data_IF_321429190024
#
_entry.id   IF_321429190024
#
_cell.length_a   1.000
_cell.length_b   1.000
_cell.length_c   1.000
_cell.angle_alpha   90.00
_cell.angle_beta   90.00
_cell.angle_gamma   90.00
#
_symmetry.space_group_name_H-M   'P 1'
#
loop_
_entity.id
_entity.type
_entity.pdbx_description
1 polymer ?
#
# COMPACT_ATOMS: atom_id res chain seq x y z
N UNK A 1 47.94 38.41 0.60
CA UNK A 1 48.88 37.40 1.32
C UNK A 1 47.21 36.42 0.96
N UNK A 2 47.95 35.72 -0.44
CA UNK A 2 46.99 34.33 -0.69
C UNK A 2 47.68 33.43 0.53
N UNK A 3 46.78 32.91 0.75
CA UNK A 3 47.29 31.14 1.13
C UNK A 3 46.78 30.14 0.21
N UNK A 4 47.22 28.95 -0.65
CA UNK A 4 47.39 28.19 -0.83
C UNK A 4 47.00 27.16 -0.28
N UNK A 5 45.89 26.29 -0.64
CA UNK A 5 45.73 24.86 0.34
C UNK A 5 46.86 24.10 -0.35
N UNK A 6 46.51 22.91 0.62
CA UNK A 6 46.80 21.36 -0.05
C UNK A 6 45.77 20.64 -0.64
N UNK A 7 46.15 19.91 -1.78
CA UNK A 7 45.89 18.58 -2.44
C UNK A 7 44.79 17.73 -1.93
N UNK A 8 44.45 16.97 -2.90
CA UNK A 8 43.57 15.70 -2.46
C UNK A 8 44.10 14.68 -2.93
N UNK A 9 44.61 13.78 -1.85
CA UNK A 9 45.39 12.60 -2.37
C UNK A 9 45.72 11.48 -0.76
N UNK A 10 45.02 10.08 -1.00
CA UNK A 10 45.30 8.99 -0.45
C UNK A 10 44.53 8.64 1.06
N UNK A 11 43.56 8.20 0.99
CA UNK A 11 42.73 7.09 2.18
C UNK A 11 42.59 6.21 1.36
N UNK A 12 43.98 5.28 1.94
CA UNK A 12 43.84 3.43 1.73
C UNK A 12 42.65 3.25 3.14
N UNK A 13 41.70 2.47 2.01
CA UNK A 13 40.50 1.40 2.30
C UNK A 13 41.23 0.29 3.53
N UNK A 14 41.00 0.06 4.69
CA UNK A 14 41.29 -1.09 5.38
C UNK A 14 41.07 -2.59 4.72
N UNK A 15 42.00 -3.47 4.48
CA UNK A 15 41.33 -4.91 3.77
C UNK A 15 40.85 -5.48 4.94
N UNK A 16 39.25 -6.07 4.57
CA UNK A 16 38.91 -6.71 5.45
C UNK A 16 39.40 -8.38 5.84
N UNK A 17 39.40 -8.66 6.95
CA UNK A 17 40.00 -9.88 7.07
C UNK A 17 38.93 -10.97 6.87
N UNK A 18 40.05 -11.79 6.06
CA UNK A 18 39.41 -12.91 5.61
C UNK A 18 39.38 -14.18 7.10
N UNK A 19 38.38 -15.07 6.82
CA UNK A 19 37.89 -15.65 8.14
C UNK A 19 38.78 -17.01 7.68
N UNK A 20 39.78 -17.56 8.97
CA UNK A 20 40.08 -18.34 9.49
C UNK A 20 39.46 -19.87 9.73
N UNK A 21 39.09 -20.37 8.41
CA UNK A 21 38.34 -22.26 8.27
C UNK A 21 39.14 -22.51 9.10
N UNK A 22 40.10 -22.84 9.78
CA UNK A 22 40.37 -23.51 10.63
C UNK A 22 39.82 -23.48 12.08
N UNK A 23 39.36 -22.09 12.32
CA UNK A 23 38.47 -21.82 13.81
C UNK A 23 37.14 -22.46 13.78
N UNK A 24 36.40 -22.42 12.71
CA UNK A 24 35.16 -22.99 12.43
C UNK A 24 34.56 -24.25 12.24
N UNK A 25 35.79 -25.04 12.12
CA UNK A 25 35.94 -26.30 11.89
C UNK A 25 35.80 -27.41 13.14
N UNK A 26 36.81 -26.51 14.35
CA UNK A 26 36.97 -27.43 15.67
C UNK A 26 36.07 -26.99 16.33
N UNK A 27 35.21 -25.57 15.80
CA UNK A 27 34.09 -25.54 16.86
C UNK A 27 32.77 -26.55 16.47
N UNK A 28 32.54 -26.65 14.95
CA UNK A 28 31.35 -27.51 14.73
C UNK A 28 31.65 -29.17 15.26
N UNK A 29 33.11 -29.67 15.56
CA UNK A 29 34.02 -30.72 16.03
C UNK A 29 33.41 -31.01 17.78
N UNK A 30 33.16 -30.05 18.37
CA UNK A 30 33.28 -29.86 19.80
C UNK A 30 31.27 -29.84 20.03
N UNK A 31 30.57 -29.38 19.45
CA UNK A 31 29.25 -29.47 19.80
C UNK A 31 28.06 -30.25 19.11
N UNK A 32 28.63 -31.53 18.11
CA UNK A 32 27.69 -33.15 18.09
C UNK A 32 27.91 -33.74 19.32
N UNK A 33 27.64 -33.97 20.21
CA UNK A 33 27.03 -35.69 20.59
C UNK A 33 25.90 -36.12 19.90
N UNK A 34 26.27 -37.63 19.17
CA UNK A 34 25.57 -38.25 18.68
C UNK A 34 24.10 -38.85 19.66
N UNK A 35 22.76 -38.71 18.92
CA UNK A 35 21.44 -39.94 19.26
C UNK A 35 21.05 -39.91 17.96
N UNK A 36 20.97 -41.51 17.57
CA UNK A 36 20.50 -42.00 16.41
C UNK A 36 19.04 -41.91 15.94
N UNK A 37 19.22 -41.91 14.57
CA UNK A 37 17.59 -42.55 13.95
C UNK A 37 18.08 -42.73 12.73
N UNK A 38 16.85 -43.04 11.70
CA UNK A 38 17.62 -44.35 11.02
C UNK A 38 17.56 -43.84 9.52
N UNK A 39 17.96 -43.85 8.54
CA UNK A 39 17.74 -43.90 6.75
C UNK A 39 16.61 -44.84 6.30
N UNK A 40 16.17 -43.84 5.62
CA UNK A 40 15.87 -44.81 4.53
C UNK A 40 14.91 -43.58 3.28
N UNK A 41 16.52 -43.12 2.37
CA UNK A 41 15.86 -43.85 0.93
C UNK A 41 15.55 -43.03 0.05
N UNK A 42 15.30 -42.18 -0.81
CA UNK A 42 16.43 -42.39 -1.74
C UNK A 42 16.99 -40.53 -2.16
N UNK A 43 18.26 -40.70 -2.78
CA UNK A 43 19.17 -40.72 -3.88
C UNK A 43 18.59 -39.75 -5.20
N UNK A 44 19.45 -38.51 -5.13
CA UNK A 44 20.43 -38.19 -6.12
C UNK A 44 19.93 -38.07 -7.52
N UNK A 45 20.35 -36.66 -8.36
CA UNK A 45 21.21 -36.11 -8.34
C UNK A 45 21.50 -34.62 -9.02
N UNK A 46 22.81 -34.39 -9.42
CA UNK A 46 23.29 -33.12 -9.62
C UNK A 46 24.25 -33.29 -11.09
N UNK A 47 23.94 -32.66 -11.77
CA UNK A 47 25.26 -32.62 -12.62
C UNK A 47 25.23 -31.05 -12.70
N UNK A 48 26.72 -30.41 -12.33
CA UNK A 48 27.31 -29.24 -13.12
C UNK A 48 27.16 -28.74 -14.26
N UNK A 49 26.77 -27.34 -14.92
CA UNK A 49 28.37 -26.54 -15.72
C UNK A 49 28.01 -25.35 -15.48
N UNK A 50 29.15 -24.68 -15.52
CA UNK A 50 29.15 -23.18 -15.62
C UNK A 50 29.42 -23.18 -16.77
N UNK A 51 28.76 -21.94 -16.97
CA UNK A 51 29.22 -21.19 -18.87
C UNK A 51 28.15 -20.33 -18.90
N UNK A 52 28.78 -18.91 -18.62
CA UNK A 52 28.83 -17.75 -19.55
C UNK A 52 27.36 -17.41 -19.35
N UNK A 53 26.63 -15.71 -19.64
CA UNK A 53 26.02 -15.35 -20.07
C UNK A 53 24.49 -14.78 -18.83
N UNK A 54 24.50 -13.85 -18.28
CA UNK A 54 23.83 -12.50 -18.46
C UNK A 54 21.90 -12.97 -18.07
N UNK A 55 21.65 -12.11 -16.77
CA UNK A 55 19.97 -12.21 -16.37
C UNK A 55 18.86 -12.79 -15.51
N UNK A 56 18.62 -12.15 -14.53
CA UNK A 56 17.76 -12.27 -13.83
C UNK A 56 17.97 -12.96 -12.09
N UNK A 57 17.03 -12.23 -11.40
CA UNK A 57 16.46 -12.14 -10.30
C UNK A 57 16.49 -13.69 -9.29
N UNK A 58 16.54 -13.92 -8.34
CA UNK A 58 15.87 -14.49 -7.21
C UNK A 58 15.49 -13.97 -5.73
N UNK A 59 14.33 -13.59 -5.05
CA UNK A 59 14.10 -13.40 -4.16
C UNK A 59 13.89 -14.50 -3.41
N UNK A 60 13.68 -14.30 -2.20
CA UNK A 60 13.90 -14.90 -1.21
C UNK A 60 12.80 -14.99 -0.39
N UNK A 61 11.81 -16.20 -0.17
CA UNK A 61 11.04 -16.49 0.63
C UNK A 61 10.76 -16.92 1.80
N UNK A 62 10.17 -16.79 3.22
CA UNK A 62 10.51 -17.73 4.20
C UNK A 62 8.64 -17.55 4.70
N UNK A 63 8.27 -18.94 4.55
CA UNK A 63 7.38 -19.29 4.97
C UNK A 63 7.17 -19.21 6.84
N UNK A 64 6.10 -19.04 7.36
CA UNK A 64 5.58 -19.38 8.42
C UNK A 64 4.21 -19.71 8.44
N UNK A 65 4.58 -20.97 9.21
CA UNK A 65 3.07 -21.75 9.56
C UNK A 65 3.41 -22.97 10.70
N UNK A 66 2.92 -22.25 11.61
CA UNK A 66 2.67 -23.03 13.09
C UNK A 66 0.86 -22.99 13.42
N UNK A 67 0.71 -23.68 12.92
CA UNK A 67 -1.15 -23.93 13.51
C UNK A 67 -0.94 -24.39 14.87
N UNK A 68 -1.76 -24.33 16.02
CA UNK A 68 -1.66 -24.59 17.02
C UNK A 68 -3.34 -26.13 17.08
N UNK A 69 -3.01 -27.57 17.15
CA UNK A 69 -3.99 -27.82 17.59
C UNK A 69 -3.63 -29.22 18.28
N UNK A 70 -3.78 -28.77 19.52
CA UNK A 70 -4.07 -29.22 20.82
C UNK A 70 -4.63 -30.79 21.02
N UNK A 71 -4.28 -31.49 20.94
CA UNK A 71 -4.97 -32.65 21.47
C UNK A 71 -4.38 -33.34 22.95
N UNK A 72 -5.11 -33.70 23.91
CA UNK A 72 -4.69 -33.51 25.24
C UNK A 72 -4.31 -34.84 25.50
N UNK A 73 -3.22 -35.47 26.29
CA UNK A 73 -2.96 -36.22 26.57
C UNK A 73 -3.98 -36.65 28.29
N UNK A 74 -4.74 -37.99 28.36
CA UNK A 74 -5.26 -39.04 29.15
C UNK A 74 -4.18 -38.87 30.21
N UNK A 75 -4.67 -38.21 31.60
CA UNK A 75 -3.59 -39.11 32.65
C UNK A 75 -5.39 -39.40 33.98
N UNK A 76 -4.79 -40.56 33.74
CA UNK A 76 -5.51 -41.37 35.13
C UNK A 76 -5.93 -40.68 36.21
N UNK A 77 -7.14 -40.68 36.51
CA UNK A 77 -8.08 -40.83 38.13
C UNK A 77 -7.02 -41.80 39.45
N UNK A 78 -6.77 -40.63 40.24
CA UNK A 78 -6.95 -40.98 41.44
C UNK A 78 -6.95 -39.83 42.58
N UNK A 79 -7.82 -39.54 43.04
CA UNK A 79 -8.56 -38.51 43.96
C UNK A 79 -7.55 -38.79 45.46
N UNK A 80 -7.12 -37.88 45.82
CA UNK A 80 -7.36 -37.73 47.74
C UNK A 80 -7.00 -35.82 47.99
N UNK A 81 -8.54 -35.35 48.18
CA UNK A 81 -8.32 -33.96 49.06
C UNK A 81 -7.13 -32.91 48.98
N UNK A 82 -7.42 -31.57 49.11
CA UNK A 82 -6.96 -30.82 49.81
C UNK A 82 -7.33 -29.68 49.30
N UNK A 83 -7.73 -28.95 49.83
CA UNK A 83 -8.07 -27.00 49.73
C UNK A 83 -8.00 -26.38 48.96
N UNK A 84 -8.52 -25.28 47.58
CA UNK A 84 -7.25 -24.77 47.10
C UNK A 84 -7.48 -23.19 47.68
N UNK A 85 -6.76 -22.59 48.31
CA UNK A 85 -6.89 -21.16 48.61
C UNK A 85 -5.48 -20.41 47.32
N UNK A 86 -6.22 -19.70 46.99
CA UNK A 86 -5.36 -18.90 45.73
C UNK A 86 -4.40 -17.97 46.77
N UNK A 87 -2.99 -17.84 46.04
CA UNK A 87 -2.05 -17.05 46.51
C UNK A 87 -1.69 -16.40 44.90
N UNK A 88 -1.66 -15.44 44.64
CA UNK A 88 -0.93 -14.65 43.45
C UNK A 88 0.32 -15.16 43.49
N UNK A 89 0.82 -15.32 42.61
CA UNK A 89 1.96 -15.83 41.78
C UNK A 89 2.48 -15.26 40.97
N UNK A 90 3.71 -14.54 41.35
CA UNK A 90 4.59 -13.05 40.95
C UNK A 90 4.96 -14.05 39.44
N UNK A 91 4.83 -12.82 38.37
CA UNK A 91 5.73 -13.33 37.40
C UNK A 91 7.07 -12.82 37.23
N UNK A 92 7.82 -14.13 37.72
CA UNK A 92 9.44 -14.44 38.42
C UNK A 92 10.22 -13.66 36.70
N UNK A 93 10.91 -12.68 37.68
CA UNK A 93 11.80 -11.69 36.54
C UNK A 93 13.03 -12.92 36.56
N UNK A 94 13.15 -13.29 35.26
CA UNK A 94 14.70 -14.46 35.45
C UNK A 94 15.54 -14.27 36.21
N UNK A 95 16.48 -15.33 36.78
CA UNK A 95 17.13 -15.55 37.62
C UNK A 95 18.37 -14.80 37.32
N UNK A 96 19.08 -14.16 38.19
CA UNK A 96 20.62 -13.57 38.02
C UNK A 96 21.56 -14.82 37.23
N UNK A 97 21.57 -15.51 37.37
CA UNK A 97 22.34 -16.70 36.56
C UNK A 97 21.75 -16.74 35.36
N UNK A 98 20.31 -16.53 34.74
CA UNK A 98 20.01 -16.41 33.57
C UNK A 98 20.48 -15.23 32.42
N UNK A 99 20.28 -14.13 33.39
CA UNK A 99 20.71 -12.52 32.43
C UNK A 99 22.07 -12.86 32.30
N UNK A 100 22.82 -13.09 33.46
CA UNK A 100 24.28 -13.49 32.93
C UNK A 100 24.34 -14.40 32.24
N UNK A 101 23.68 -15.46 31.71
CA UNK A 101 24.17 -16.68 31.07
C UNK A 101 23.97 -16.04 29.71
N UNK A 102 22.95 -15.15 29.24
CA UNK A 102 22.38 -14.74 28.20
C UNK A 102 23.65 -13.66 27.88
N UNK A 103 23.85 -12.65 28.89
CA UNK A 103 24.71 -11.60 28.59
C UNK A 103 26.36 -12.34 28.43
N UNK A 104 26.81 -13.69 28.55
CA UNK A 104 27.73 -14.31 28.26
C UNK A 104 27.61 -14.37 26.63
N UNK A 105 26.32 -14.80 26.66
CA UNK A 105 26.24 -15.62 24.62
C UNK A 105 26.22 -14.42 23.99
N UNK A 106 25.36 -12.96 24.12
CA UNK A 106 25.69 -11.92 23.47
C UNK A 106 27.04 -11.46 23.33
N UNK A 107 27.45 -11.07 24.51
CA UNK A 107 28.71 -10.66 24.40
C UNK A 107 29.99 -11.74 23.63
N UNK A 108 29.39 -13.21 23.61
CA UNK A 108 30.52 -14.22 22.63
C UNK A 108 30.20 -14.19 20.84
N UNK A 109 29.02 -13.58 21.05
CA UNK A 109 28.89 -13.61 19.68
C UNK A 109 28.96 -12.03 19.32
N UNK A 110 29.22 -11.03 19.81
CA UNK A 110 29.43 -9.98 19.63
C UNK A 110 31.06 -9.78 19.49
N UNK A 111 31.66 -10.70 20.20
CA UNK A 111 32.88 -10.71 19.59
C UNK A 111 33.46 -11.93 18.50
N UNK A 112 32.98 -12.75 17.64
CA UNK A 112 32.29 -13.65 17.04
C UNK A 112 32.16 -12.79 15.32
N UNK A 113 31.02 -12.26 15.19
CA UNK A 113 30.85 -11.22 14.30
C UNK A 113 31.14 -10.11 14.00
N UNK A 114 32.03 -9.32 14.89
CA UNK A 114 32.77 -7.91 14.40
C UNK A 114 31.45 -6.79 14.50
N UNK A 115 30.22 -6.93 14.56
CA UNK A 115 28.98 -6.48 14.65
C UNK A 115 28.61 -6.23 16.04
N UNK A 116 27.66 -4.92 16.46
CA UNK A 116 27.11 -5.04 17.72
C UNK A 116 25.74 -5.59 17.11
N UNK A 117 25.72 -6.50 17.57
CA UNK A 117 23.84 -6.94 18.25
C UNK A 117 23.21 -5.96 18.79
N UNK A 118 21.70 -5.53 17.99
CA UNK A 118 21.36 -3.65 18.57
C UNK A 118 20.82 -4.32 19.37
N UNK A 119 20.90 -3.40 20.75
CA UNK A 119 20.50 -3.43 22.01
C UNK A 119 18.79 -3.86 22.15
N UNK A 120 18.35 -4.60 23.16
CA UNK A 120 16.77 -5.44 23.47
C UNK A 120 16.16 -4.07 23.54
N UNK A 121 17.02 -2.94 24.73
CA UNK A 121 15.95 -1.80 24.45
C UNK A 121 15.80 -1.23 23.05
N UNK A 122 16.66 -0.87 22.43
CA UNK A 122 16.41 -0.48 20.75
C UNK A 122 15.58 -1.06 20.30
N UNK A 123 15.42 -2.23 19.85
CA UNK A 123 14.13 -3.55 19.22
C UNK A 123 12.96 -3.33 20.13
N UNK A 124 13.17 -2.80 21.02
CA UNK A 124 12.15 -2.90 22.18
C UNK A 124 11.16 -1.44 21.64
N UNK A 125 11.64 -0.43 21.70
CA UNK A 125 11.80 1.07 21.46
C UNK A 125 11.81 0.54 19.79
N UNK A 126 11.71 0.52 18.79
CA UNK A 126 11.58 0.16 17.62
C UNK A 126 10.58 -0.21 17.32
N UNK A 127 10.13 -1.71 17.41
CA UNK A 127 9.05 -2.21 17.57
C UNK A 127 7.56 -1.20 18.50
N UNK A 128 7.73 -0.70 19.59
CA UNK A 128 6.93 0.29 20.21
C UNK A 128 6.66 1.40 19.35
N UNK A 129 7.62 2.36 18.97
CA UNK A 129 7.37 2.88 17.63
C UNK A 129 6.25 2.81 16.82
N UNK A 130 6.99 1.88 15.94
CA UNK A 130 5.85 1.18 14.60
C UNK A 130 4.44 0.72 15.26
N UNK A 131 4.47 0.42 15.94
CA UNK A 131 3.05 0.05 16.75
C UNK A 131 2.19 1.56 17.04
N UNK A 132 3.03 2.08 17.39
CA UNK A 132 1.89 3.67 17.41
C UNK A 132 2.01 4.27 16.69
N UNK A 133 2.65 4.78 15.28
CA UNK A 133 2.87 5.18 14.45
C UNK A 133 1.59 4.76 13.62
N UNK A 134 1.17 3.21 13.40
CA UNK A 134 0.39 2.47 12.76
C UNK A 134 -1.16 3.05 13.51
N UNK A 135 -1.15 2.96 14.91
CA UNK A 135 -2.21 2.88 15.89
C UNK A 135 -2.79 4.56 15.53
N UNK A 136 -1.98 5.60 15.11
CA UNK A 136 -2.29 6.60 15.08
C UNK A 136 -2.59 7.21 13.83
N UNK A 137 -2.48 6.41 12.80
CA UNK A 137 -2.92 6.70 11.60
C UNK A 137 -4.08 5.97 10.92
N UNK A 138 -4.13 4.79 12.09
CA UNK A 138 -5.33 3.80 12.05
C UNK A 138 -6.77 5.27 12.67
N UNK A 139 -6.51 5.37 13.85
CA UNK A 139 -7.30 6.64 14.43
C UNK A 139 -7.49 7.82 13.67
N UNK A 140 -6.47 7.72 13.20
CA UNK A 140 -7.18 8.87 12.12
C UNK A 140 -7.70 8.98 10.36
N UNK A 141 -7.26 7.49 10.02
CA UNK A 141 -8.05 7.02 9.58
C UNK A 141 -9.79 6.82 9.17
N UNK A 142 -9.69 6.53 10.47
CA UNK A 142 -11.06 6.21 11.07
C UNK A 142 -11.95 7.40 11.29
N UNK A 143 -11.39 8.50 11.83
CA UNK A 143 -11.80 9.61 12.24
C UNK A 143 -12.08 10.50 10.92
N UNK A 144 -11.31 10.28 10.06
CA UNK A 144 -11.59 10.89 8.76
C UNK A 144 -12.90 10.43 8.39
N UNK A 145 -13.18 9.09 8.10
CA UNK A 145 -13.96 8.49 7.66
C UNK A 145 -15.53 8.84 8.06
N UNK A 146 -15.24 8.98 9.48
CA UNK A 146 -16.10 9.33 10.44
C UNK A 146 -16.68 10.59 10.15
N UNK A 147 -15.85 11.64 10.24
CA UNK A 147 -16.20 13.16 9.90
C UNK A 147 -16.72 13.36 8.45
N UNK A 148 -16.09 12.31 7.84
CA UNK A 148 -16.87 12.61 5.92
C UNK A 148 -18.19 11.99 6.34
N UNK A 149 -18.71 10.79 6.98
CA UNK A 149 -20.31 10.22 6.82
C UNK A 149 -20.80 11.05 7.59
N UNK A 150 -20.63 11.67 8.60
CA UNK A 150 -20.96 12.83 9.24
C UNK A 150 -21.62 13.59 8.56
N UNK A 151 -20.53 14.59 7.77
CA UNK A 151 -21.03 15.36 6.62
C UNK A 151 -21.46 14.86 5.66
N UNK A 152 -22.04 13.45 5.14
CA UNK A 152 -22.42 13.41 4.02
C UNK A 152 -23.96 13.03 4.58
N UNK A 153 -24.37 12.95 5.68
CA UNK A 153 -25.40 12.50 6.43
C UNK A 153 -25.92 13.83 6.65
N UNK A 154 -25.67 14.41 6.79
CA UNK A 154 -26.01 16.42 7.55
C UNK A 154 -26.42 16.88 6.07
N UNK A 155 -25.12 16.98 5.16
CA UNK A 155 -25.94 17.15 3.50
C UNK A 155 -26.79 16.38 3.03
N UNK A 156 -27.45 15.46 3.09
CA UNK A 156 -28.51 14.61 2.72
C UNK A 156 -29.45 14.84 3.43
N UNK A 157 -29.83 15.60 4.76
CA UNK A 157 -30.70 15.67 5.40
C UNK A 157 -30.79 17.22 5.38
N UNK A 158 -29.87 18.62 5.08
CA UNK A 158 -30.11 19.75 4.20
C UNK A 158 -30.23 20.10 3.34
N UNK A 159 -29.73 19.25 2.60
CA UNK A 159 -29.70 19.78 0.49
C UNK A 159 -30.43 17.69 -0.55
N UNK A 160 -31.63 18.58 -0.43
CA UNK A 160 -32.63 17.84 -1.10
C UNK A 160 -32.89 18.19 -2.75
N UNK A 161 -32.03 17.42 -4.01
CA UNK A 161 -31.52 17.73 -5.16
C UNK A 161 -30.40 17.72 -5.81
N UNK A 162 -30.47 18.61 -6.62
CA UNK A 162 -29.08 18.05 -7.79
C UNK A 162 -27.65 18.57 -7.20
N UNK A 163 -27.76 19.35 -6.16
CA UNK A 163 -26.47 20.09 -4.81
C UNK A 163 -25.91 19.13 -4.37
N UNK A 164 -26.61 17.99 -4.23
CA UNK A 164 -26.28 16.96 -3.40
C UNK A 164 -25.25 15.76 -3.97
N UNK A 165 -25.11 15.85 -5.06
CA UNK A 165 -24.30 14.71 -5.63
C UNK A 165 -23.05 15.68 -5.58
N UNK A 166 -22.78 17.10 -5.33
CA UNK A 166 -21.37 18.06 -5.56
C UNK A 166 -20.84 17.80 -4.16
N UNK A 167 -21.82 17.61 -3.17
CA UNK A 167 -21.44 17.56 -1.63
C UNK A 167 -20.88 15.95 -1.37
N UNK A 168 -21.65 15.10 -2.31
CA UNK A 168 -21.09 13.88 -2.06
C UNK A 168 -19.15 13.77 -2.55
N UNK A 169 -19.11 14.52 -3.89
CA UNK A 169 -18.16 14.37 -4.14
C UNK A 169 -17.20 15.15 -3.85
N UNK A 170 -17.32 16.26 -2.96
CA UNK A 170 -16.64 16.62 -2.56
C UNK A 170 -15.69 16.09 -0.80
N UNK A 171 -17.02 15.56 -0.32
CA UNK A 171 -17.07 14.65 0.85
C UNK A 171 -15.82 13.50 0.87
N UNK A 172 -16.45 12.62 -0.54
CA UNK A 172 -15.74 11.58 -1.17
C UNK A 172 -14.19 12.01 -1.41
N UNK A 173 -13.59 12.58 -1.83
CA UNK A 173 -12.44 13.45 -2.64
C UNK A 173 -11.77 13.43 -1.35
N UNK A 174 -12.53 14.29 -0.15
CA UNK A 174 -11.46 14.89 0.82
C UNK A 174 -11.07 13.51 1.61
N UNK A 175 -12.10 12.75 1.74
CA UNK A 175 -11.38 11.55 2.54
C UNK A 175 -11.00 10.70 1.95
N UNK A 176 -10.81 10.38 0.55
CA UNK A 176 -9.74 10.14 -0.35
C UNK A 176 -8.63 10.53 -0.18
N UNK A 177 -8.75 12.00 -0.36
CA UNK A 177 -6.91 12.34 -0.47
C UNK A 177 -6.41 12.53 1.23
N UNK A 178 -7.01 12.59 1.78
CA UNK A 178 -6.67 12.88 3.18
C UNK A 178 -6.44 11.49 3.75
N UNK A 179 -6.93 9.87 3.51
CA UNK A 179 -6.39 9.10 3.67
C UNK A 179 -5.73 8.15 2.96
N UNK A 180 -5.35 8.76 1.57
CA UNK A 180 -4.02 8.87 1.26
C UNK A 180 -2.76 9.51 1.65
N UNK A 181 -3.06 10.72 2.14
CA UNK A 181 -2.23 11.29 2.79
C UNK A 181 -1.27 10.64 3.75
N UNK A 182 -2.05 10.42 4.71
CA UNK A 182 -1.80 10.06 6.07
C UNK A 182 -1.12 8.32 5.54
N UNK A 183 -1.73 7.33 4.61
CA UNK A 183 -1.09 6.28 4.38
C UNK A 183 0.68 6.56 3.20
N UNK A 184 0.38 7.10 2.92
CA UNK A 184 2.07 7.77 2.04
C UNK A 184 2.82 7.89 2.93
N UNK A 185 2.46 8.99 4.12
CA UNK A 185 3.96 9.52 5.19
C UNK A 185 3.96 7.76 5.30
N UNK A 186 2.73 7.02 6.18
CA UNK A 186 2.86 5.87 6.69
C UNK A 186 4.33 4.76 6.11
N UNK A 187 3.58 4.71 4.91
CA UNK A 187 4.02 3.76 4.04
C UNK A 187 5.93 4.42 3.67
N UNK A 188 6.12 5.33 4.05
CA UNK A 188 7.74 6.13 3.90
C UNK A 188 8.60 6.20 4.75
N UNK A 189 7.63 5.92 5.84
CA UNK A 189 8.35 5.07 7.12
C UNK A 189 8.66 3.74 7.06
N UNK A 190 10.22 3.66 7.17
CA UNK A 190 11.36 2.68 6.65
C UNK A 190 10.87 1.27 7.65
N UNK A 191 9.71 1.22 8.29
CA UNK A 191 9.40 0.45 9.58
C UNK A 191 8.27 -0.25 9.13
N UNK A 192 7.18 -0.37 8.39
CA UNK A 192 6.03 -0.79 7.48
C UNK A 192 6.54 -2.22 6.86
N UNK A 193 6.18 -2.99 7.12
CA UNK A 193 6.63 -4.40 6.31
C UNK A 193 5.29 -4.13 5.17
N UNK A 194 5.52 -4.48 3.61
CA UNK A 194 5.01 -4.19 2.93
C UNK A 194 3.59 -4.93 2.66
N UNK A 195 3.46 -6.22 3.69
CA UNK A 195 2.25 -6.82 3.83
C UNK A 195 1.42 -5.91 4.60
N UNK A 196 1.67 -5.22 5.72
CA UNK A 196 0.89 -4.23 6.32
C UNK A 196 0.59 -3.16 5.21
N UNK A 197 1.48 -2.21 4.73
CA UNK A 197 0.90 -1.40 3.75
C UNK A 197 0.21 -2.03 2.76
N UNK A 198 0.07 -3.04 1.99
CA UNK A 198 -0.87 -3.91 1.06
C UNK A 198 -2.36 -3.57 1.80
N UNK A 199 -2.26 -4.56 2.99
CA UNK A 199 -3.48 -4.72 3.64
C UNK A 199 -4.67 -3.78 4.01
N UNK A 200 -3.29 -2.40 4.67
CA UNK A 200 -3.92 -1.05 5.17
C UNK A 200 -4.79 -0.41 3.85
N UNK A 201 -3.99 -0.49 2.89
CA UNK A 201 -4.55 -0.08 1.35
C UNK A 201 -5.57 -0.81 0.58
N UNK A 202 -5.42 -2.46 0.76
CA UNK A 202 -6.64 -2.79 0.38
C UNK A 202 -8.09 -2.61 1.52
N UNK A 203 -7.51 -2.23 3.08
CA UNK A 203 -8.60 -2.20 4.08
C UNK A 203 -9.22 -0.56 3.59
N UNK A 204 -8.84 0.49 3.24
CA UNK A 204 -9.15 1.72 3.09
C UNK A 204 -10.22 1.68 1.98
N UNK A 205 -9.28 1.25 1.05
CA UNK A 205 -10.51 1.03 -0.49
C UNK A 205 -11.54 0.21 -0.30
N UNK A 206 -11.80 -0.70 0.09
CA UNK A 206 -12.50 -1.28 0.89
C UNK A 206 -13.80 -0.42 1.37
N UNK A 207 -13.35 0.41 2.67
CA UNK A 207 -14.00 1.62 3.05
C UNK A 207 -14.83 2.52 2.51
N UNK A 208 -13.24 3.15 1.27
CA UNK A 208 -13.84 4.02 0.17
C UNK A 208 -15.27 3.61 -0.61
N UNK A 209 -15.10 2.33 -1.17
CA UNK A 209 -15.88 1.91 -1.85
C UNK A 209 -17.47 1.47 -1.20
N UNK A 210 -17.30 1.58 -0.34
CA UNK A 210 -18.60 1.05 1.00
C UNK A 210 -18.81 3.04 0.93
N UNK A 211 -18.61 3.79 1.08
CA UNK A 211 -18.60 4.97 1.60
C UNK A 211 -18.98 6.29 0.83
N UNK A 212 -18.47 5.71 -0.43
CA UNK A 212 -18.28 7.42 -1.68
C UNK A 212 -19.87 7.14 -1.73
N UNK A 213 -20.71 6.33 -2.08
CA UNK A 213 -22.16 6.34 -2.14
C UNK A 213 -21.56 6.21 -3.95
N UNK A 214 -22.31 7.11 -4.93
CA UNK A 214 -22.56 7.93 -6.12
C UNK A 214 -21.04 8.04 -6.46
N UNK A 215 -20.07 9.04 -5.67
CA UNK A 215 -19.24 9.52 -6.03
C UNK A 215 -18.40 9.09 -6.78
N UNK A 216 -18.19 9.81 -7.59
CA UNK A 216 -16.49 9.03 -8.66
C UNK A 216 -15.29 9.47 -8.00
N UNK A 217 -14.97 10.56 -7.46
CA UNK A 217 -13.70 11.36 -6.45
C UNK A 217 -12.63 11.39 -7.95
N UNK A 218 -12.65 11.16 -8.95
CA UNK A 218 -12.14 11.69 -10.53
C UNK A 218 -12.34 12.12 -11.04
N UNK A 219 -11.48 13.12 -11.84
CA UNK A 219 -11.32 14.26 -13.01
C UNK A 219 -11.97 13.42 -14.44
N UNK A 220 -10.97 11.96 -14.52
CA UNK A 220 -11.38 11.01 -15.27
C UNK A 220 -13.10 10.66 -15.82
N UNK A 221 -13.36 10.24 -14.62
CA UNK A 221 -15.02 10.23 -14.77
C UNK A 221 -15.68 10.95 -14.91
N UNK A 222 -15.29 12.33 -14.60
CA UNK A 222 -16.41 13.33 -14.59
C UNK A 222 -16.15 13.72 -16.73
N UNK A 223 -14.80 13.46 -17.25
CA UNK A 223 -14.91 13.53 -18.45
C UNK A 223 -15.22 12.23 -19.12
N UNK A 224 -15.12 11.47 -18.62
CA UNK A 224 -15.71 9.92 -19.25
C UNK A 224 -17.29 10.52 -19.08
N UNK A 225 -18.27 11.19 -18.45
CA UNK A 225 -19.46 11.15 -18.58
C UNK A 225 -19.67 12.26 -19.54
N UNK A 226 -19.12 13.32 -19.59
CA UNK A 226 -18.97 13.96 -21.17
C UNK A 226 -18.33 13.08 -22.09
N UNK A 227 -17.88 12.60 -22.35
CA UNK A 227 -17.65 11.59 -23.49
C UNK A 227 -18.43 10.60 -24.04
N UNK A 228 -19.52 9.83 -22.77
CA UNK A 228 -20.50 9.10 -22.89
C UNK A 228 -21.75 10.06 -23.22
N UNK A 229 -22.24 11.40 -23.19
CA UNK A 229 -23.12 12.00 -23.23
C UNK A 229 -24.31 12.23 -22.22
N UNK A 230 -23.70 11.51 -20.87
CA UNK A 230 -24.03 11.74 -19.82
C UNK A 230 -24.32 12.47 -18.57
N UNK A 231 -23.42 13.20 -18.84
CA UNK A 231 -23.15 15.05 -18.29
C UNK A 231 -23.22 16.01 -19.21
N UNK A 232 -23.61 17.38 -18.98
CA UNK A 232 -22.95 18.54 -19.42
C UNK A 232 -21.68 18.74 -19.10
N UNK A 233 -20.81 19.80 -19.76
CA UNK A 233 -19.68 20.05 -19.77
C UNK A 233 -19.44 21.20 -18.79
N UNK A 234 -20.72 22.09 -18.55
CA UNK A 234 -20.58 22.87 -17.19
C UNK A 234 -20.72 21.74 -16.05
N UNK A 235 -21.41 20.87 -16.19
CA UNK A 235 -21.87 19.90 -14.50
C UNK A 235 -20.38 18.99 -14.25
N UNK A 236 -19.61 18.78 -15.51
CA UNK A 236 -18.32 18.04 -15.40
C UNK A 236 -17.32 19.08 -15.07
N UNK A 237 -16.92 20.57 -15.05
CA UNK A 237 -16.39 21.52 -14.78
C UNK A 237 -16.16 21.49 -13.68
N UNK A 238 -17.56 21.82 -13.25
CA UNK A 238 -17.89 21.84 -11.63
C UNK A 238 -17.46 20.57 -10.96
N UNK A 239 -17.99 19.34 -11.07
CA UNK A 239 -17.44 18.48 -10.52
C UNK A 239 -15.93 18.57 -10.14
N UNK A 240 -14.90 18.69 -11.00
CA UNK A 240 -13.61 18.70 -11.25
C UNK A 240 -13.57 19.72 -10.34
N UNK A 241 -13.71 21.14 -10.63
CA UNK A 241 -13.35 22.05 -9.84
C UNK A 241 -13.66 21.68 -7.98
N UNK A 242 -14.88 20.93 -7.96
CA UNK A 242 -15.19 20.74 -6.15
C UNK A 242 -14.30 19.36 -5.97
N UNK A 243 -13.86 18.63 -6.65
CA UNK A 243 -12.71 17.97 -6.66
C UNK A 243 -11.50 17.61 -6.37
N UNK A 244 -10.86 18.70 -7.27
CA UNK A 244 -9.96 19.77 -6.74
C UNK A 244 -9.76 20.61 -5.81
N UNK A 245 -11.05 21.16 -5.14
CA UNK A 245 -11.14 22.21 -4.12
C UNK A 245 -10.80 21.26 -2.92
N UNK A 246 -11.66 20.39 -2.91
CA UNK A 246 -11.61 19.34 -2.02
C UNK A 246 -10.09 18.55 -1.78
N UNK A 247 -9.68 18.50 -2.58
CA UNK A 247 -8.20 18.05 -2.51
C UNK A 247 -7.07 18.77 -2.02
N UNK A 248 -7.12 19.95 -2.50
CA UNK A 248 -6.57 21.15 -1.37
C UNK A 248 -6.80 21.14 0.02
N UNK A 249 -7.93 21.11 0.39
CA UNK A 249 -8.61 21.35 1.35
C UNK A 249 -8.27 20.09 2.30
N UNK A 250 -7.96 18.99 1.28
CA UNK A 250 -7.07 17.55 2.37
C UNK A 250 -5.95 17.77 3.03
N UNK A 251 -4.91 18.75 1.96
CA UNK A 251 -3.38 19.08 2.09
C UNK A 251 -3.78 20.08 3.32
N UNK A 252 -4.07 20.60 3.14
CA UNK A 252 -4.56 21.91 4.37
C UNK A 252 -4.63 21.33 5.66
N UNK A 253 -5.62 20.25 6.20
CA UNK A 253 -6.16 19.31 6.93
C UNK A 253 -5.39 18.37 7.17
N UNK A 254 -4.19 17.57 6.59
CA UNK A 254 -3.24 16.85 6.54
C UNK A 254 -1.77 17.21 7.34
N UNK A 255 -1.64 18.86 6.82
CA UNK A 255 -0.72 19.43 7.46
C UNK A 255 -0.98 19.99 8.26
N UNK A 256 -2.08 20.14 8.96
CA UNK A 256 -2.73 20.80 10.30
C UNK A 256 -2.64 19.75 11.26
N UNK A 257 -2.98 18.49 10.56
CA UNK A 257 -3.28 17.31 11.55
C UNK A 257 -1.65 16.28 12.01
N UNK A 258 -0.76 16.43 11.09
CA UNK A 258 0.65 16.08 11.28
C UNK A 258 1.56 17.72 11.63
N UNK A 259 1.29 18.62 12.12
CA UNK A 259 1.67 19.83 12.96
C UNK A 259 1.04 19.27 14.28
N UNK A 260 0.44 18.60 14.73
CA UNK A 260 0.31 18.11 16.23
C UNK A 260 1.32 17.26 16.70
N UNK A 261 1.87 16.75 15.73
CA UNK A 261 2.81 15.36 16.06
C UNK A 261 2.59 14.07 16.69
N UNK A 262 1.66 13.83 16.55
CA UNK A 262 1.22 12.76 17.41
C UNK A 262 1.52 11.95 17.46
N UNK A 263 2.45 11.31 15.84
CA UNK A 263 3.76 10.16 16.24
C UNK A 263 4.98 10.43 15.90
N UNK A 264 5.95 9.68 15.98
CA UNK A 264 7.58 9.67 15.74
C UNK A 264 7.33 10.05 13.85
N UNK A 265 6.41 9.60 13.19
CA UNK A 265 6.77 9.56 12.08
C UNK A 265 6.15 11.30 11.91
N UNK A 266 4.69 12.27 12.50
CA UNK A 266 4.89 13.26 12.49
C UNK A 266 5.44 14.23 12.26
N UNK A 267 6.47 14.05 13.66
CA UNK A 267 7.14 14.67 14.04
C UNK A 267 8.74 14.71 13.00
N UNK A 268 8.86 13.52 13.27
CA UNK A 268 9.61 13.79 11.73
C UNK A 268 9.25 14.20 10.66
N UNK A 269 8.17 14.15 9.86
CA UNK A 269 7.78 15.11 8.73
C UNK A 269 7.22 16.34 9.25
N UNK A 270 6.92 16.84 9.88
CA UNK A 270 7.54 18.42 10.91
C UNK A 270 8.54 18.69 10.25
N UNK A 271 9.62 18.08 10.84
CA UNK A 271 11.41 18.77 10.67
C UNK A 271 11.48 19.10 9.43
N UNK A 272 11.30 18.21 8.40
CA UNK A 272 11.26 18.54 7.15
C UNK A 272 10.65 19.70 6.52
N UNK A 273 9.27 20.33 7.39
CA UNK A 273 8.48 21.25 6.61
C UNK A 273 7.49 20.46 5.94
N UNK A 274 6.88 19.65 5.84
CA UNK A 274 6.06 18.35 5.75
C UNK A 274 6.36 18.40 4.08
N UNK A 275 7.37 18.87 3.73
CA UNK A 275 7.76 18.91 2.03
C UNK A 275 8.27 16.94 1.89
N UNK A 276 7.82 16.93 0.14
CA UNK A 276 8.02 15.54 0.05
C UNK A 276 9.17 15.70 -1.17
N UNK A 277 9.84 15.01 -1.57
CA UNK A 277 10.56 15.14 -2.80
C UNK A 277 10.84 13.88 -3.41
N UNK A 278 11.20 14.10 -4.51
CA UNK A 278 10.90 13.10 -6.29
C UNK A 278 10.09 11.95 -6.18
N UNK A 279 8.64 11.94 -6.48
CA UNK A 279 8.09 10.83 -5.86
C UNK A 279 7.20 9.62 -7.06
N UNK A 280 8.61 9.45 -8.05
CA UNK A 280 8.95 8.97 -8.97
C UNK A 280 10.10 7.90 -8.58
N UNK A 281 9.22 6.74 -9.29
CA UNK A 281 10.98 5.58 -9.03
C UNK A 281 11.59 5.25 -10.38
N UNK A 282 11.15 5.90 -11.74
CA UNK A 282 11.05 5.90 -12.83
C UNK A 282 11.27 6.93 -13.83
N UNK A 283 11.65 6.63 -14.54
CA UNK A 283 11.12 7.92 -15.75
C UNK A 283 9.78 8.48 -15.83
N UNK A 284 9.51 9.68 -16.76
CA UNK A 284 8.71 10.44 -16.72
C UNK A 284 7.72 9.62 -17.99
N UNK A 285 8.34 9.16 -18.21
CA UNK A 285 7.18 8.12 -19.52
C UNK A 285 6.81 7.19 -18.97
N UNK A 286 8.06 5.84 -18.40
CA UNK A 286 7.28 5.18 -17.36
C UNK A 286 6.35 5.41 -16.35
N UNK A 287 5.90 6.30 -15.63
CA UNK A 287 5.12 7.16 -14.90
C UNK A 287 4.04 6.85 -15.65
N UNK A 288 4.10 7.68 -16.44
CA UNK A 288 2.70 8.01 -17.31
C UNK A 288 1.92 6.81 -18.11
N UNK A 289 2.73 6.07 -18.66
CA UNK A 289 2.63 4.75 -19.12
C UNK A 289 1.83 3.33 -17.98
N UNK A 290 2.65 3.47 -16.81
CA UNK A 290 1.97 2.98 -15.70
C UNK A 290 0.41 3.52 -15.27
N UNK A 291 0.64 4.64 -14.84
CA UNK A 291 -0.66 5.48 -15.03
C UNK A 291 -1.96 5.24 -15.70
N UNK A 292 -1.85 5.07 -17.05
CA UNK A 292 -2.19 5.29 -18.19
C UNK A 292 -2.58 3.45 -18.00
N UNK A 293 -1.66 2.68 -17.66
CA UNK A 293 -2.49 1.24 -17.73
C UNK A 293 -3.18 0.91 -16.47
N UNK A 294 -2.80 1.77 -15.50
CA UNK A 294 -3.76 1.44 -14.23
C UNK A 294 -5.04 1.93 -14.55
N UNK A 295 -5.12 3.40 -14.69
CA UNK A 295 -6.45 4.01 -15.27
C UNK A 295 -6.86 2.92 -16.42
N UNK A 296 -6.79 2.67 -17.62
CA UNK A 296 -7.71 1.61 -18.06
C UNK A 296 -7.96 0.30 -17.25
N UNK A 297 -7.07 0.05 -16.44
CA UNK A 297 -7.62 -1.05 -15.91
C UNK A 297 -8.56 -0.99 -14.93
N UNK A 298 -8.65 -0.15 -14.26
CA UNK A 298 -9.69 0.67 -13.27
C UNK A 298 -11.04 0.54 -13.56
N UNK A 299 -11.09 1.28 -15.08
CA UNK A 299 -11.59 1.47 -15.95
C UNK A 299 -12.77 0.12 -16.64
N UNK A 300 -12.06 -0.59 -16.93
CA UNK A 300 -12.38 -1.99 -17.47
C UNK A 300 -13.14 -2.73 -16.25
N UNK A 301 -12.40 -2.58 -14.73
CA UNK A 301 -13.65 -3.35 -13.99
C UNK A 301 -14.49 -2.61 -13.51
N UNK A 302 -14.30 -0.86 -13.98
CA UNK A 302 -15.67 -0.34 -13.30
C UNK A 302 -16.82 -0.69 -14.45
N UNK A 303 -16.49 -0.85 -16.05
CA UNK A 303 -17.22 -1.57 -16.60
C UNK A 303 -18.64 -2.47 -16.79
N UNK A 304 -17.64 -3.42 -16.54
CA UNK A 304 -17.82 -5.18 -15.72
C UNK A 304 -17.99 -5.28 -14.99
N UNK A 305 -18.13 -5.00 -13.72
CA UNK A 305 -18.11 -5.11 -12.06
C UNK A 305 -19.38 -5.46 -12.17
N UNK A 306 -20.52 -5.21 -12.69
CA UNK A 306 -21.86 -5.20 -12.41
C UNK A 306 -22.51 -7.05 -12.86
N UNK A 307 -20.99 -7.38 -13.69
CA UNK A 307 -21.29 -8.68 -13.87
C UNK A 307 -20.79 -10.15 -12.76
N UNK A 308 -20.19 -9.47 -11.98
CA UNK A 308 -19.83 -10.09 -10.42
C UNK A 308 -21.27 -10.40 -9.41
N UNK A 309 -21.29 -11.16 -8.96
CA UNK A 309 -22.01 -11.29 -8.04
C UNK A 309 -21.72 -10.05 -6.82
N UNK A 310 -22.95 -9.37 -6.52
CA UNK A 310 -23.06 -8.19 -5.72
C UNK A 310 -21.91 -8.38 -4.20
N UNK A 311 -21.70 -9.16 -3.46
CA UNK A 311 -21.11 -9.48 -2.70
C UNK A 311 -19.47 -9.46 -3.10
N UNK A 312 -19.18 -9.92 -4.26
CA UNK A 312 -18.33 -9.89 -4.41
C UNK A 312 -17.34 -8.68 -5.19
N UNK A 313 -17.95 -7.63 -5.70
CA UNK A 313 -17.86 -6.44 -6.49
C UNK A 313 -16.49 -5.73 -5.49
N UNK A 314 -17.05 -4.83 -4.40
CA UNK A 314 -16.50 -4.19 -3.25
C UNK A 314 -14.79 -4.77 -3.37
N UNK A 315 -14.83 -6.08 -2.26
CA UNK A 315 -13.46 -6.71 -2.19
C UNK A 315 -12.98 -6.81 -3.81
N UNK A 316 -13.21 -7.32 -4.77
CA UNK A 316 -12.67 -7.27 -5.88
C UNK A 316 -11.95 -6.01 -6.65
N UNK A 317 -12.98 -5.15 -6.45
CA UNK A 317 -12.38 -3.57 -7.19
C UNK A 317 -11.42 -3.40 -5.97
N UNK A 318 -11.55 -3.81 -5.09
CA UNK A 318 -10.46 -2.99 -3.82
C UNK A 318 -9.30 -4.12 -4.04
N UNK A 319 -9.51 -5.29 -4.21
CA UNK A 319 -8.18 -6.39 -4.41
C UNK A 319 -7.11 -5.74 -5.78
N UNK A 320 -7.95 -5.14 -6.93
CA UNK A 320 -7.67 -4.96 -8.22
C UNK A 320 -7.22 -3.23 -7.79
N UNK A 321 -7.16 -2.41 -7.28
CA UNK A 321 -6.59 -1.18 -6.98
C UNK A 321 -5.53 -2.00 -5.84
N UNK A 322 -5.28 -2.16 -5.28
CA UNK A 322 -4.15 -2.83 -4.40
C UNK A 322 -3.35 -4.01 -5.29
N UNK A 323 -3.06 -4.28 -6.17
CA UNK A 323 -2.57 -4.94 -6.92
C UNK A 323 -1.86 -4.22 -7.83
N UNK A 324 -2.78 -2.93 -8.42
CA UNK A 324 -1.94 -1.79 -9.31
C UNK A 324 -0.98 -1.28 -8.34
N UNK A 325 -1.68 -1.31 -7.31
CA UNK A 325 -0.60 -0.18 -5.83
C UNK A 325 1.03 -1.35 -5.52
N UNK A 326 0.40 -2.19 -5.53
CA UNK A 326 1.82 -2.92 -5.44
C UNK A 326 2.70 -3.16 -6.68
N UNK A 327 2.06 -3.27 -8.16
CA UNK A 327 2.52 -2.75 -9.42
C UNK A 327 3.49 -2.17 -10.02
N UNK A 328 2.79 -1.10 -10.04
CA UNK A 328 3.16 0.71 -10.26
C UNK A 328 3.28 1.53 -9.00
N UNK A 329 3.32 1.21 -8.14
CA UNK A 329 3.05 2.49 -6.65
C UNK A 329 5.06 2.52 -6.82
N UNK A 330 5.74 1.68 -6.93
CA UNK A 330 7.08 1.96 -6.62
C UNK A 330 7.78 3.12 -7.92
N UNK A 331 6.89 3.08 -9.28
CA UNK A 331 7.52 3.78 -10.20
C UNK A 331 6.82 5.19 -10.42
N UNK A 332 5.27 5.23 -10.25
CA UNK A 332 4.65 6.39 -10.45
C UNK A 332 3.64 6.63 -8.76
N UNK A 333 3.91 5.61 -7.87
CA UNK A 333 2.48 5.80 -6.67
C UNK A 333 1.32 5.00 -7.17
N UNK A 334 1.29 5.06 -8.48
CA UNK A 334 -0.32 4.00 -8.82
C UNK A 334 -1.16 5.03 -8.42
N UNK A 335 -1.22 5.90 -8.74
CA UNK A 335 -2.66 7.10 -8.26
C UNK A 335 -3.87 7.51 -9.19
N UNK A 336 -3.78 7.21 -10.58
CA UNK A 336 -4.67 7.39 -11.71
C UNK A 336 -5.71 7.89 -11.62
N UNK A 337 -5.39 9.18 -10.54
CA UNK A 337 -6.67 9.79 -10.42
C UNK A 337 -6.08 11.22 -10.79
N UNK A 338 -6.39 12.32 -11.39
CA UNK A 338 -6.03 13.61 -11.49
C UNK A 338 -6.42 14.34 -9.94
N UNK A 339 -7.76 14.06 -9.24
CA UNK A 339 -7.47 15.29 -8.00
C UNK A 339 -6.93 14.54 -7.09
N UNK A 340 -6.68 13.02 -6.96
CA UNK A 340 -5.58 12.29 -5.69
C UNK A 340 -4.46 12.78 -6.20
N UNK A 341 -3.91 12.62 -7.19
CA UNK A 341 -2.05 13.35 -7.53
C UNK A 341 -2.04 14.25 -7.31
N UNK A 342 -3.40 15.59 -7.40
CA UNK A 342 -2.88 16.86 -7.26
C UNK A 342 -2.71 16.95 -5.92
N UNK A 343 -3.32 15.98 -4.97
CA UNK A 343 -3.47 16.06 -3.42
C UNK A 343 -2.11 15.90 -2.74
N UNK A 344 -1.55 14.83 -3.50
CA UNK A 344 -0.33 13.73 -3.31
C UNK A 344 1.18 13.99 -3.69
N UNK A 345 1.08 14.15 -5.21
CA UNK A 345 1.77 14.10 -6.01
C UNK A 345 2.84 15.80 -6.15
N UNK A 346 1.21 16.44 -6.47
CA UNK A 346 1.72 17.99 -6.99
C UNK A 346 2.91 18.19 -5.88
N UNK A 347 2.18 18.58 -4.63
CA UNK A 347 3.14 19.32 -3.51
C UNK A 347 4.62 18.64 -3.84
N UNK A 348 5.00 17.89 -4.09
CA UNK A 348 6.24 16.86 -3.98
C UNK A 348 7.67 17.92 -5.10
N UNK A 349 8.67 17.86 -5.13
CA UNK A 349 9.59 18.50 -5.75
C UNK A 349 9.71 17.28 -6.41
N UNK A 350 11.27 17.48 -7.32
CA UNK A 350 11.84 16.85 -8.60
C UNK A 350 11.66 17.00 -9.67
N UNK A 351 9.74 17.05 -10.62
CA UNK A 351 9.50 17.59 -11.64
C UNK A 351 8.78 18.81 -11.44
N UNK A 352 8.82 18.70 -12.81
CA UNK A 352 7.87 20.37 -13.29
C UNK A 352 6.34 20.06 -13.48
N UNK A 353 5.47 21.04 -13.17
CA UNK A 353 3.89 21.41 -13.10
C UNK A 353 3.33 20.03 -14.18
N UNK A 354 4.37 20.74 -15.63
CA UNK A 354 3.49 20.26 -16.41
C UNK A 354 3.99 18.65 -16.60
N UNK A 355 5.26 18.66 -16.30
CA UNK A 355 5.23 16.66 -16.21
C UNK A 355 4.12 15.98 -15.60
N UNK A 356 3.91 16.59 -14.35
CA UNK A 356 3.01 15.74 -13.41
C UNK A 356 1.35 16.21 -14.20
N UNK A 357 1.69 17.02 -14.87
CA UNK A 357 0.32 17.27 -16.12
C UNK A 357 0.28 16.09 -16.89
N UNK A 358 1.29 15.35 -17.49
CA UNK A 358 2.07 14.76 -18.83
C UNK A 358 1.33 12.96 -17.68
N UNK A 359 2.03 12.93 -16.80
CA UNK A 359 1.55 11.49 -16.07
C UNK A 359 -0.08 11.55 -15.11
N UNK A 360 0.02 12.46 -14.47
CA UNK A 360 -1.12 12.24 -13.95
C UNK A 360 -2.74 12.77 -14.35
N UNK A 361 -2.69 13.87 -15.59
CA UNK A 361 -3.74 14.17 -15.82
C UNK A 361 -3.70 13.46 -17.65
N UNK A 362 -3.04 13.22 -18.53
CA UNK A 362 -3.21 12.98 -19.82
C UNK A 362 -3.00 11.33 -19.75
N UNK A 363 -2.03 10.51 -18.59
CA UNK A 363 -2.28 9.10 -18.69
C UNK A 363 -3.38 8.54 -18.21
N UNK A 364 -3.76 8.95 -17.18
CA UNK A 364 -4.93 8.64 -16.87
C UNK A 364 -6.33 8.58 -17.84
N UNK A 365 -6.31 9.98 -18.07
CA UNK A 365 -7.52 10.14 -19.22
C UNK A 365 -7.52 8.76 -20.55
N UNK A 366 -6.02 9.35 -21.20
CA UNK A 366 -5.73 8.25 -22.27
C UNK A 366 -5.86 6.64 -21.64
N UNK A 367 -5.63 6.50 -20.05
CA UNK A 367 -6.26 4.77 -20.02
C UNK A 367 -7.82 4.98 -20.21
N UNK A 368 -8.40 5.67 -19.96
CA UNK A 368 -9.85 6.04 -19.77
C UNK A 368 -10.26 6.07 -20.93
N UNK A 369 -10.08 6.65 -22.16
CA UNK A 369 -10.73 6.62 -23.17
C UNK A 369 -10.28 5.62 -24.05
N UNK A 370 -9.17 4.95 -23.52
CA UNK A 370 -8.84 3.98 -24.55
C UNK A 370 -9.56 2.96 -23.64
N UNK A 371 -10.07 2.21 -22.89
CA UNK A 371 -10.86 1.52 -22.63
C UNK A 371 -12.12 1.54 -22.90
N UNK A 372 -13.28 2.54 -23.24
CA UNK A 372 -14.21 2.87 -23.76
C UNK A 372 -13.97 2.42 -24.86
N UNK A 373 -13.21 3.17 -26.19
CA UNK A 373 -12.60 2.85 -27.35
C UNK A 373 -13.08 1.56 -27.65
N UNK A 374 -11.96 0.43 -26.73
CA UNK A 374 -11.94 -1.30 -26.83
C UNK A 374 -13.27 -2.03 -26.35
N UNK A 375 -13.51 -1.82 -25.93
CA UNK A 375 -15.10 -2.13 -24.92
C UNK A 375 -16.43 -2.12 -25.67
N UNK A 376 -16.92 -0.47 -26.61
CA UNK A 376 -17.65 -0.03 -26.73
C UNK A 376 -17.68 -0.03 -28.32
N UNK A 377 -16.58 0.36 -28.95
CA UNK A 377 -16.17 0.17 -30.35
C UNK A 377 -15.79 -0.77 -30.90
N UNK A 378 -14.28 -0.79 -30.59
CA UNK A 378 -13.53 -1.75 -31.21
C UNK A 378 -14.35 -3.20 -30.84
N UNK A 379 -14.32 -3.86 -29.95
CA UNK A 379 -14.56 -5.33 -29.97
C UNK A 379 -16.38 -5.63 -30.21
N UNK A 380 -17.22 -4.71 -30.48
CA UNK A 380 -18.19 -5.06 -30.84
C UNK A 380 -18.49 -4.98 -32.34
N UNK A 381 -17.56 -4.06 -33.03
CA UNK A 381 -17.26 -3.90 -34.40
C UNK A 381 -16.83 -5.52 -34.82
N UNK A 382 -15.73 -5.68 -34.46
CA UNK A 382 -14.87 -6.75 -34.84
C UNK A 382 -15.66 -7.95 -34.30
N UNK A 383 -16.68 -7.94 -33.41
CA UNK A 383 -17.57 -9.14 -33.23
C UNK A 383 -18.79 -9.42 -34.46
N UNK A 384 -18.68 -8.44 -35.20
CA UNK A 384 -19.85 -8.27 -36.41
C UNK A 384 -21.61 -8.17 -35.87
N UNK A 385 -21.36 -7.48 -34.89
CA UNK A 385 -22.89 -7.09 -34.09
C UNK A 385 -22.61 -5.62 -34.37
N UNK A 386 -22.91 -5.27 -35.83
CA UNK A 386 -23.27 -3.94 -36.41
C UNK A 386 -24.85 -3.77 -35.59
N UNK A 387 -24.86 -2.71 -34.89
CA UNK A 387 -26.07 -1.68 -34.47
C UNK A 387 -26.13 -1.34 -36.09
N UNK A 388 -26.59 -1.92 -36.88
CA UNK A 388 -27.69 -1.56 -37.85
C UNK A 388 -29.21 -1.91 -37.86
N UNK A 389 -29.96 -1.81 -36.35
CA UNK A 389 -31.31 -1.72 -36.72
C UNK A 389 -31.70 -0.67 -37.96
N UNK A 390 -32.40 -0.97 -38.38
CA UNK A 390 -32.69 0.09 -39.75
C UNK A 390 -34.10 0.50 -38.70
N UNK A 391 -33.98 1.42 -38.58
CA UNK A 391 -34.92 2.63 -38.58
C UNK A 391 -35.56 2.67 -39.55
N UNK A 392 -36.72 1.51 -40.22
CA UNK A 392 -37.57 1.68 -41.41
C UNK A 392 -38.54 0.05 -40.53
N UNK A 393 -39.38 0.80 -40.36
CA UNK A 393 -40.91 0.10 -40.05
C UNK A 393 -42.04 0.91 -40.66
N UNK A 394 -42.13 1.45 -42.13
CA UNK A 394 -43.84 2.21 -42.10
C UNK A 394 -44.29 1.02 -42.03
N UNK A 395 -45.40 0.86 -41.06
CA UNK A 395 -46.65 0.12 -41.38
C UNK A 395 -47.73 1.01 -40.29
N UNK A 396 -48.60 1.46 -40.15
CA UNK A 396 -50.06 1.12 -41.05
C UNK A 396 -51.01 2.45 -41.03
N UNK A 397 -51.07 3.08 -42.26
CA UNK A 397 -52.67 3.70 -42.82
C UNK A 397 -53.57 2.80 -42.91
N UNK A 398 -54.24 2.99 -42.41
CA UNK A 398 -56.21 2.50 -43.31
C UNK A 398 -56.83 1.50 -42.32
N UNK A 399 -57.90 2.03 -41.24
CA UNK A 399 -59.16 2.20 -41.78
C UNK A 399 -59.94 2.20 -40.32
N UNK A 400 -60.68 3.03 -40.23
CA UNK A 400 -62.08 3.29 -39.56
C UNK A 400 -62.91 4.33 -40.57
N UNK A 401 -63.86 3.69 -40.80
CA UNK A 401 -65.50 4.05 -41.43
C UNK A 401 -65.84 5.09 -40.90
#
# INVERSE_FOLDING_TARGET
>A
MEQKGPDPGNVCCPRDPVPDKRKMTNFWRKTTTPAKYDKRFFLVRSTRSCGLDSLKCKSIQIYSDFSWTGNAPRLLKKGHGGKHSVSAGQCGVGTAQERKEVSRVVRTAHRIMGCRLPDMDSVLYYTWGDMTDLLVSLVLLAATVLLCEATRRAAGRLHRGVYWIYLLEAASTFQLCCCTQELKLLGESKRLDLSYSLTLTYGITVIHLLTFREATCNPAAALESVCRGTASVKAAALLIVLQLGAAVAARSFAASVWSLGLSDMHIHHQKFGFRCFDPLGGTVLEAAAVELACAFTVQAVAMHIQKLEEKLRVPFFAAVITALVYAGGSISGAIFNPALAFSVQFPCSGHTYLEYCFIYWLGPVLGMVSCILLFEKIIPFLSGKSSIGMDGSIAQKEKTQ
#
